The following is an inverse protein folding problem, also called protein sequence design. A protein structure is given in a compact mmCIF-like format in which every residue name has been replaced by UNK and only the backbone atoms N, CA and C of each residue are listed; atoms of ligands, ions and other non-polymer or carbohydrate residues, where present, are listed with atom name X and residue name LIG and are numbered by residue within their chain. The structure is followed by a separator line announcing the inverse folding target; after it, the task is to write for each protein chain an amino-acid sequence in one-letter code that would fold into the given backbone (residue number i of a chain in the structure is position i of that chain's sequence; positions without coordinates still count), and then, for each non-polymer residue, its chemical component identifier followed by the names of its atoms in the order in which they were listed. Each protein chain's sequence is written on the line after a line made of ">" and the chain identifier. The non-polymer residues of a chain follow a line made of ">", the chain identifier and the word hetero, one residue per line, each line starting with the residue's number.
data_IF_686731911139
#
_entry.id   IF_686731911139
#
_cell.length_a   1.000
_cell.length_b   1.000
_cell.length_c   1.000
_cell.angle_alpha   90.00
_cell.angle_beta   90.00
_cell.angle_gamma   90.00
#
_symmetry.space_group_name_H-M   'P 1'
#
loop_
_entity.id
_entity.type
_entity.pdbx_description
1 polymer ?
#
# COMPACT_ATOMS: atom_id res chain seq x y z
N UNK A 1 -4.93 -10.24 -12.56
CA UNK A 1 -4.09 -9.37 -10.81
C UNK A 1 -3.69 -9.63 -9.56
N UNK A 2 -4.76 -11.22 -9.23
CA UNK A 2 -4.53 -11.85 -8.06
C UNK A 2 -3.62 -12.35 -7.96
N UNK A 3 -2.88 -13.04 -9.27
CA UNK A 3 -1.54 -13.61 -9.16
C UNK A 3 -0.19 -12.99 -8.73
N UNK A 4 -0.13 -11.93 -9.36
CA UNK A 4 0.39 -10.62 -9.05
C UNK A 4 0.59 -10.64 -7.85
N UNK A 5 -0.27 -10.00 -7.10
CA UNK A 5 -0.58 -9.49 -5.38
C UNK A 5 -0.36 -10.64 -4.56
N UNK A 6 -0.35 -11.94 -4.50
CA UNK A 6 -0.13 -13.01 -4.13
C UNK A 6 1.73 -13.34 -3.64
N UNK A 7 1.81 -13.44 -5.21
CA UNK A 7 3.27 -12.85 -5.27
C UNK A 7 4.40 -11.92 -4.04
N UNK A 8 3.46 -10.58 -4.33
CA UNK A 8 3.57 -9.80 -3.31
C UNK A 8 3.77 -10.02 -1.81
N UNK A 9 2.73 -10.74 -1.72
CA UNK A 9 2.37 -11.21 -0.40
C UNK A 9 3.15 -12.40 0.46
N UNK A 10 3.71 -13.13 -0.88
CA UNK A 10 4.39 -13.91 -0.66
C UNK A 10 6.16 -14.06 -0.35
N UNK A 11 6.34 -11.94 -0.39
CA UNK A 11 7.79 -11.77 -0.52
C UNK A 11 7.88 -11.62 1.19
N UNK A 12 6.74 -11.07 1.94
CA UNK A 12 6.48 -10.68 2.83
C UNK A 12 5.97 -11.67 4.35
N UNK A 13 5.78 -12.52 3.92
CA UNK A 13 5.09 -13.79 4.51
C UNK A 13 6.77 -14.99 4.96
N UNK A 14 7.79 -14.31 4.03
CA UNK A 14 9.13 -15.03 4.43
C UNK A 14 9.29 -14.87 5.99
N UNK A 15 10.13 -15.85 6.68
CA UNK A 15 10.78 -15.76 8.20
C UNK A 15 11.72 -14.97 8.34
N UNK A 16 13.03 -15.31 7.24
CA UNK A 16 14.14 -13.92 7.45
C UNK A 16 14.08 -12.33 6.66
N UNK A 17 14.97 -11.57 7.01
CA UNK A 17 14.97 -10.11 6.07
C UNK A 17 15.52 -11.10 4.97
N UNK A 18 16.31 -11.38 5.00
CA UNK A 18 17.59 -12.61 3.95
C UNK A 18 16.45 -13.43 2.86
N UNK A 19 15.50 -14.18 3.54
CA UNK A 19 14.85 -14.93 2.63
C UNK A 19 14.04 -13.79 1.86
N UNK A 20 13.51 -13.10 2.41
CA UNK A 20 12.42 -12.47 2.03
C UNK A 20 13.09 -11.29 0.81
N UNK A 21 14.63 -10.81 0.83
CA UNK A 21 15.26 -10.16 0.00
C UNK A 21 15.43 -11.28 -1.75
N UNK A 22 15.68 -12.93 -1.36
CA UNK A 22 15.92 -13.80 -2.07
C UNK A 22 14.49 -13.92 -2.84
N UNK A 23 12.84 -14.44 -2.26
CA UNK A 23 11.99 -14.07 -3.17
C UNK A 23 12.19 -13.10 -3.56
N UNK A 24 12.03 -11.66 -3.22
CA UNK A 24 12.16 -10.53 -4.19
C UNK A 24 12.52 -10.81 -5.29
N UNK A 25 13.53 -11.05 -5.56
CA UNK A 25 14.21 -11.36 -6.54
C UNK A 25 13.87 -12.12 -7.47
N UNK A 26 13.81 -13.34 -6.78
CA UNK A 26 12.67 -14.21 -8.08
C UNK A 26 11.55 -13.57 -7.94
N UNK A 27 11.10 -12.86 -7.51
CA UNK A 27 9.29 -12.11 -8.09
C UNK A 27 9.69 -10.92 -9.06
N UNK A 28 10.38 -10.24 -8.78
CA UNK A 28 10.99 -9.17 -9.87
C UNK A 28 10.96 -10.02 -11.05
N UNK A 29 11.98 -11.22 -11.15
CA UNK A 29 12.10 -11.62 -12.76
C UNK A 29 10.94 -12.52 -12.99
N UNK A 30 10.17 -12.45 -12.34
CA UNK A 30 8.65 -13.51 -12.84
C UNK A 30 7.89 -12.33 -13.32
N UNK A 31 8.20 -10.89 -12.77
CA UNK A 31 7.53 -10.15 -13.47
C UNK A 31 7.73 -9.40 -14.47
N UNK A 32 9.22 -9.50 -14.80
CA UNK A 32 10.18 -8.93 -15.97
C UNK A 32 9.51 -10.36 -17.25
N UNK A 33 9.27 -11.14 -16.92
CA UNK A 33 8.70 -12.60 -17.62
C UNK A 33 7.04 -11.88 -17.81
N UNK A 34 6.21 -11.71 -17.11
CA UNK A 34 5.24 -11.03 -17.87
C UNK A 34 4.60 -9.84 -18.12
N UNK A 35 5.95 -9.09 -18.60
CA UNK A 35 6.26 -8.31 -18.82
C UNK A 35 5.61 -7.10 -18.57
N UNK A 36 5.83 -6.86 -17.51
CA UNK A 36 6.11 -5.92 -16.06
C UNK A 36 6.95 -5.22 -16.02
N UNK A 37 7.70 -4.56 -16.34
CA UNK A 37 8.99 -3.96 -16.35
C UNK A 37 8.63 -3.08 -15.27
N UNK A 38 7.95 -2.02 -15.19
CA UNK A 38 7.90 -1.19 -14.20
C UNK A 38 7.83 -1.98 -12.87
N UNK A 39 6.87 -2.63 -12.58
CA UNK A 39 6.65 -3.61 -11.77
C UNK A 39 7.84 -4.07 -11.17
N UNK A 40 8.40 -4.82 -11.37
CA UNK A 40 9.42 -4.80 -11.36
C UNK A 40 10.29 -4.31 -11.03
N UNK A 41 10.91 -3.33 -11.39
CA UNK A 41 11.81 -2.71 -11.05
C UNK A 41 11.48 -1.88 -9.92
N UNK A 42 9.82 -1.59 -9.65
CA UNK A 42 9.34 -0.88 -8.13
C UNK A 42 10.04 -1.68 -7.42
N UNK A 43 9.57 -2.92 -7.08
CA UNK A 43 10.05 -3.81 -6.15
C UNK A 43 11.44 -4.29 -6.09
N UNK A 44 12.03 -4.29 -6.79
CA UNK A 44 13.52 -4.04 -6.87
C UNK A 44 13.72 -2.55 -5.66
N UNK A 45 13.65 -1.23 -6.67
CA UNK A 45 13.91 -0.13 -5.68
C UNK A 45 13.31 -0.11 -4.41
N UNK A 46 11.76 -0.43 -4.14
CA UNK A 46 11.59 -0.23 -2.24
C UNK A 46 11.69 -1.55 -1.94
N UNK A 47 12.24 -2.70 -2.15
CA UNK A 47 12.21 -4.28 -0.83
C UNK A 47 13.37 -3.41 0.45
N UNK A 48 14.08 -2.72 0.16
CA UNK A 48 15.22 -2.56 1.73
C UNK A 48 13.71 -1.85 2.54
N UNK A 49 13.48 -0.71 1.75
CA UNK A 49 12.22 -0.17 2.36
C UNK A 49 11.27 -0.86 3.29
N UNK A 50 11.27 -1.59 2.30
CA UNK A 50 9.50 -2.05 2.72
C UNK A 50 9.62 -3.42 3.97
N UNK A 51 10.92 -3.45 4.10
CA UNK A 51 11.88 -4.46 4.89
C UNK A 51 11.80 -4.08 6.29
N UNK A 52 12.06 -2.82 6.50
CA UNK A 52 12.42 -1.95 7.47
C UNK A 52 11.29 -2.20 8.33
N UNK A 53 9.79 -2.50 8.63
CA UNK A 53 9.14 -2.80 9.91
C UNK A 53 9.49 -3.78 10.43
N UNK A 54 10.45 -4.52 9.90
CA UNK A 54 10.69 -6.11 10.95
C UNK A 54 11.88 -5.64 12.23
N UNK A 55 12.44 -4.34 11.97
CA UNK A 55 13.33 -3.93 13.03
C UNK A 55 12.22 -2.95 14.57
N UNK A 56 11.23 -3.27 14.37
CA UNK A 56 10.61 -3.14 15.13
C UNK A 56 9.86 -4.21 15.99
N UNK A 57 9.58 -3.90 17.15
CA UNK A 57 8.93 -5.41 17.89
C UNK A 57 7.51 -5.81 16.59
N UNK A 58 7.43 -7.41 17.12
CA UNK A 58 6.22 -7.79 16.53
C UNK A 58 4.58 -7.63 16.23
N UNK A 59 4.34 -6.90 17.75
CA UNK A 59 3.23 -6.52 17.90
C UNK A 59 2.84 -5.37 17.17
N UNK A 60 3.70 -4.54 16.22
CA UNK A 60 3.79 -3.16 15.62
C UNK A 60 3.88 -3.90 13.82
N UNK A 61 4.11 -4.70 13.09
CA UNK A 61 4.52 -5.42 12.12
C UNK A 61 3.06 -5.48 11.56
N UNK A 62 2.04 -5.93 11.81
CA UNK A 62 1.05 -5.64 10.95
C UNK A 62 0.39 -4.27 11.07
N UNK A 63 0.80 -3.68 11.92
CA UNK A 63 -0.05 -1.74 11.38
C UNK A 63 1.08 -1.32 10.47
N UNK A 64 2.27 -1.78 10.97
CA UNK A 64 3.10 -0.72 9.86
C UNK A 64 3.26 -0.67 8.54
N UNK A 65 3.41 -2.45 8.44
CA UNK A 65 3.31 -3.29 6.59
C UNK A 65 2.11 -2.64 6.10
N UNK A 66 0.74 -2.69 6.35
CA UNK A 66 -0.63 -2.59 6.10
C UNK A 66 -0.88 -1.09 5.86
N UNK A 67 -1.01 -0.74 4.61
CA UNK A 67 -2.12 0.25 4.70
C UNK A 67 -3.24 0.30 4.64
N UNK A 68 -4.31 -0.82 5.14
CA UNK A 68 -5.97 -0.69 5.40
C UNK A 68 -6.34 0.80 5.79
N UNK A 69 -5.75 1.21 6.68
CA UNK A 69 -6.49 2.29 7.23
C UNK A 69 -5.98 3.79 6.47
N UNK A 70 -5.35 3.88 5.63
CA UNK A 70 -5.22 4.74 4.72
C UNK A 70 -5.97 4.65 3.47
N UNK A 71 -6.32 2.99 3.21
CA UNK A 71 -6.89 2.42 1.82
C UNK A 71 -8.56 2.56 2.11
N UNK A 72 -8.78 2.73 3.38
CA UNK A 72 -10.06 2.27 3.88
C UNK A 72 -10.69 3.99 3.24
N UNK A 73 -9.61 4.98 4.15
CA UNK A 73 -10.22 6.33 4.06
C UNK A 73 -10.22 6.93 2.93
N UNK A 74 -8.91 6.73 1.65
CA UNK A 74 -9.28 7.01 0.95
C UNK A 74 -10.64 6.47 -0.53
N UNK A 75 -11.10 5.05 0.01
CA UNK A 75 -12.58 4.30 -0.16
C UNK A 75 -13.25 5.24 0.04
N UNK A 76 -13.54 5.74 1.32
CA UNK A 76 -14.45 6.39 1.31
C UNK A 76 -14.58 8.09 1.24
N UNK A 77 -13.60 8.77 0.85
CA UNK A 77 -13.10 9.81 0.47
C UNK A 77 -13.42 10.14 -1.15
N UNK A 78 -13.42 8.95 -1.80
CA UNK A 78 -13.47 8.58 -3.46
C UNK A 78 -15.16 8.49 -3.57
N UNK A 79 -15.74 7.53 -2.45
CA UNK A 79 -17.28 7.20 -2.69
C UNK A 79 -18.26 8.57 -2.13
N UNK A 80 -17.60 9.40 -1.38
CA UNK A 80 -18.21 10.61 -0.93
C UNK A 80 -18.08 11.53 -2.30
N UNK A 81 -16.60 11.82 -3.05
CA UNK A 81 -16.91 12.54 -3.99
C UNK A 81 -17.43 12.10 -5.71
N UNK A 82 -17.77 10.88 -5.23
CA UNK A 82 -18.20 10.38 -6.47
C UNK A 82 -19.58 10.81 -6.93
N UNK A 83 -20.51 11.39 -6.10
CA UNK A 83 -21.47 12.26 -6.59
C UNK A 83 -21.44 13.78 -7.22
N UNK A 84 -20.04 14.45 -7.03
CA UNK A 84 -19.85 14.97 -7.00
C UNK A 84 -18.96 15.04 -8.72
N UNK A 85 -19.62 15.81 -9.58
CA UNK A 85 -18.89 15.49 -11.20
C UNK A 85 -18.05 16.19 -11.13
N UNK A 86 -17.72 17.37 -10.50
CA UNK A 86 -16.97 18.34 -10.52
C UNK A 86 -17.32 19.40 -9.33
N UNK A 87 -15.95 19.59 -9.10
CA UNK A 87 -15.53 21.09 -8.09
C UNK A 87 -15.65 22.31 -8.65
N UNK A 88 -16.44 23.57 -7.66
CA UNK A 88 -16.27 24.50 -7.95
C UNK A 88 -15.38 25.47 -7.83
N UNK A 89 -14.42 24.92 -7.03
CA UNK A 89 -13.28 25.93 -6.74
C UNK A 89 -12.00 24.67 -5.78
N UNK A 90 -10.99 24.87 -5.29
CA UNK A 90 -10.19 24.09 -4.32
C UNK A 90 -11.04 23.81 -2.81
N UNK A 91 -11.37 24.77 -2.54
CA UNK A 91 -11.89 24.97 -0.83
C UNK A 91 -12.93 23.97 -0.77
N UNK A 92 -13.85 23.87 -1.74
CA UNK A 92 -15.07 22.96 -1.62
C UNK A 92 -14.63 21.32 -2.13
N UNK A 93 -13.71 21.12 -2.90
CA UNK A 93 -13.18 20.01 -2.69
C UNK A 93 -12.24 19.49 -1.46
N UNK A 94 -11.56 20.21 -0.63
CA UNK A 94 -11.13 20.09 0.83
C UNK A 94 -11.95 19.58 1.81
N UNK A 95 -13.17 20.64 1.52
CA UNK A 95 -14.19 20.36 2.93
C UNK A 95 -14.61 18.88 2.86
N UNK A 96 -15.02 17.73 2.10
CA UNK A 96 -15.50 16.48 2.17
C UNK A 96 -13.84 15.92 2.58
N UNK A 97 -12.76 16.14 2.51
CA UNK A 97 -11.70 15.10 2.81
C UNK A 97 -11.46 15.63 4.32
N UNK A 98 -11.53 17.08 4.54
CA UNK A 98 -11.00 17.25 6.09
C UNK A 98 -11.88 16.72 6.87
N UNK A 99 -13.62 16.82 6.72
CA UNK A 99 -14.23 16.33 7.00
C UNK A 99 -14.31 14.66 7.95
N UNK A 100 -14.17 14.16 6.52
CA UNK A 100 -13.76 12.67 6.74
C UNK A 100 -12.29 12.23 7.73
N UNK A 101 -11.50 13.10 7.55
CA UNK A 101 -10.35 13.00 8.55
C UNK A 101 -10.56 13.16 9.79
N UNK A 102 -11.08 14.57 9.84
CA UNK A 102 -11.59 14.87 11.19
C UNK A 102 -12.44 13.57 12.03
N UNK A 103 -13.30 13.16 11.16
CA UNK A 103 -13.90 11.59 11.91
C UNK A 103 -13.46 10.85 12.24
N UNK A 104 -12.31 10.31 11.22
CA UNK A 104 -11.46 9.29 11.34
C UNK A 104 -10.82 9.82 12.62
N UNK A 105 -9.81 10.34 13.38
CA UNK A 105 -9.51 11.24 13.76
C UNK A 105 -10.33 11.29 15.57
N UNK A 106 -11.51 11.64 15.32
CA UNK A 106 -12.63 11.46 16.65
C UNK A 106 -12.97 10.15 17.16
N UNK A 107 -12.57 9.17 16.01
CA UNK A 107 -13.49 7.94 16.07
C UNK A 107 -12.50 6.65 16.53
N UNK A 108 -11.20 7.36 16.40
CA UNK A 108 -10.05 5.80 16.56
C UNK A 108 -9.12 6.24 18.16
#
# INVERSE_FOLDING_TARGET
>A
MKAVALMLKAIHSQESKEAAREKAIQVAEKLKAMKLAKAAQKVEDSIEETLNYRDFPTRHWTRIRTNNTIERLNREIKRRTKAISAFPDRQSALMPVCARLRHVAATN
#
